data_IF_421587071854
#
_entry.id   IF_421587071854
#
_cell.length_a   1.000
_cell.length_b   1.000
_cell.length_c   1.000
_cell.angle_alpha   90.00
_cell.angle_beta   90.00
_cell.angle_gamma   90.00
#
_symmetry.space_group_name_H-M   'P 1'
#
loop_
_entity.id
_entity.type
_entity.pdbx_description
1 polymer ?
#
# COMPACT_ATOMS: atom_id res chain seq x y z
N UNK A 1 53.78 -7.68 23.33
CA UNK A 1 52.95 -6.80 21.96
C UNK A 1 51.95 -7.40 21.74
N UNK A 2 50.96 -7.54 22.04
CA UNK A 2 49.89 -7.90 20.88
C UNK A 2 48.87 -6.64 21.07
N UNK A 3 48.33 -6.66 19.15
CA UNK A 3 47.82 -5.57 18.80
C UNK A 3 46.77 -5.34 19.41
N UNK A 4 45.73 -4.90 20.23
CA UNK A 4 44.44 -4.90 20.78
C UNK A 4 43.66 -4.51 19.12
N UNK A 5 43.10 -6.19 18.42
CA UNK A 5 42.23 -5.20 17.51
C UNK A 5 40.78 -4.76 17.86
N UNK A 6 41.13 -3.57 17.06
CA UNK A 6 39.86 -2.43 17.35
C UNK A 6 38.08 -3.19 17.34
N UNK A 7 37.65 -3.35 18.27
CA UNK A 7 35.63 -3.80 17.72
C UNK A 7 35.11 -2.46 17.23
N UNK A 8 35.20 -2.41 16.10
CA UNK A 8 34.21 -1.37 15.73
C UNK A 8 33.23 -1.52 15.33
N UNK A 9 32.54 -2.19 16.36
CA UNK A 9 31.16 -2.36 16.77
C UNK A 9 30.03 -1.65 16.75
N UNK A 10 29.53 -1.23 15.29
CA UNK A 10 28.25 -0.46 14.84
C UNK A 10 27.40 -0.37 15.92
N UNK A 11 27.07 -0.11 16.91
CA UNK A 11 25.73 -0.49 18.09
C UNK A 11 24.78 0.42 17.51
N UNK A 12 23.29 -0.41 16.96
CA UNK A 12 21.95 0.34 16.20
C UNK A 12 22.02 1.28 17.16
N UNK A 13 22.13 1.34 18.61
CA UNK A 13 22.03 2.57 19.09
C UNK A 13 22.82 3.91 18.83
N UNK A 14 24.00 3.92 18.74
CA UNK A 14 24.90 4.60 18.36
C UNK A 14 24.06 4.74 17.03
N UNK A 15 23.59 4.56 15.87
CA UNK A 15 23.20 5.17 14.79
C UNK A 15 22.61 6.57 15.19
N UNK A 16 23.11 7.57 13.80
CA UNK A 16 22.38 8.92 13.37
C UNK A 16 20.96 8.59 13.45
N UNK A 17 20.23 9.72 14.00
CA UNK A 17 18.56 9.92 14.00
C UNK A 17 18.75 11.11 13.01
N UNK A 18 17.66 10.69 12.24
CA UNK A 18 17.47 12.05 10.62
C UNK A 18 15.92 12.12 11.26
N UNK A 19 15.37 13.13 10.78
CA UNK A 19 14.05 14.31 10.89
C UNK A 19 13.39 13.40 9.51
N UNK A 20 12.43 12.87 9.28
CA UNK A 20 11.20 12.94 8.16
C UNK A 20 10.01 13.75 8.35
N UNK A 21 9.70 14.58 7.47
CA UNK A 21 8.75 15.65 7.78
C UNK A 21 7.69 15.11 6.71
N UNK A 22 6.38 15.04 7.34
CA UNK A 22 5.56 14.10 6.32
C UNK A 22 3.95 15.35 6.63
N UNK A 23 3.97 15.32 5.20
CA UNK A 23 2.20 15.96 5.50
C UNK A 23 2.46 17.59 5.22
N UNK A 24 1.20 18.18 4.76
CA UNK A 24 1.72 19.92 5.04
C UNK A 24 1.63 20.48 6.43
N UNK A 25 1.45 19.18 7.06
CA UNK A 25 1.68 19.78 8.83
C UNK A 25 3.11 19.75 9.04
N UNK A 26 3.87 18.94 8.60
CA UNK A 26 5.33 18.66 8.96
C UNK A 26 5.53 17.70 10.20
N UNK A 27 4.40 16.73 10.27
CA UNK A 27 4.53 15.69 11.21
C UNK A 27 6.02 15.45 11.13
N UNK A 28 7.14 15.11 12.25
CA UNK A 28 7.97 14.55 12.47
C UNK A 28 8.34 13.41 12.86
N UNK A 29 9.25 13.04 12.46
CA UNK A 29 9.48 10.76 12.50
C UNK A 29 10.99 11.34 12.61
N UNK A 30 11.76 10.93 13.92
CA UNK A 30 13.07 10.82 14.79
C UNK A 30 13.35 8.98 13.89
N UNK A 31 14.36 8.58 12.90
CA UNK A 31 14.06 7.46 12.94
C UNK A 31 15.88 7.45 12.11
N UNK A 32 16.27 5.94 12.79
CA UNK A 32 17.66 5.38 12.34
C UNK A 32 18.16 5.22 11.23
N UNK A 33 18.73 6.32 10.72
CA UNK A 33 19.57 7.03 9.56
C UNK A 33 20.31 5.20 9.21
N UNK A 34 21.02 4.63 9.70
CA UNK A 34 21.20 2.68 9.50
C UNK A 34 19.81 2.34 8.98
N UNK A 35 19.00 2.33 9.32
CA UNK A 35 17.92 1.57 9.38
C UNK A 35 17.29 2.06 8.03
N UNK A 36 16.84 3.33 7.31
CA UNK A 36 16.55 4.06 6.37
C UNK A 36 17.59 3.66 5.21
N UNK A 37 18.42 3.95 5.59
CA UNK A 37 19.48 3.61 4.05
C UNK A 37 19.70 1.90 4.05
N UNK A 38 19.78 1.52 5.12
CA UNK A 38 19.55 -0.59 4.82
C UNK A 38 18.29 -0.78 4.33
N UNK A 39 17.29 -0.25 4.39
CA UNK A 39 16.00 -0.78 4.17
C UNK A 39 15.50 -0.03 3.34
N UNK A 40 15.57 0.87 2.96
CA UNK A 40 14.88 1.74 1.63
C UNK A 40 16.22 2.02 0.56
N UNK A 41 15.89 1.77 -0.24
CA UNK A 41 16.66 2.83 -1.68
C UNK A 41 16.24 4.33 -1.63
N UNK A 42 15.44 4.86 -1.59
CA UNK A 42 15.16 6.25 -1.73
C UNK A 42 16.15 7.06 -0.49
N UNK A 43 15.99 6.21 0.39
CA UNK A 43 16.60 7.34 1.99
C UNK A 43 18.20 6.63 1.58
N UNK A 44 18.74 5.52 1.11
CA UNK A 44 19.85 5.16 0.70
C UNK A 44 20.34 6.66 -0.52
N UNK A 45 19.69 6.39 -1.23
CA UNK A 45 20.07 7.70 -2.32
C UNK A 45 20.51 9.18 -1.81
N UNK A 46 18.95 9.61 -0.92
CA UNK A 46 18.94 10.74 -0.37
C UNK A 46 19.96 11.01 0.86
N UNK A 47 20.39 9.97 1.68
CA UNK A 47 21.47 10.30 2.42
C UNK A 47 22.71 10.20 1.87
N UNK A 48 22.78 9.49 0.87
CA UNK A 48 23.94 9.52 -0.11
C UNK A 48 25.02 11.11 0.11
N UNK A 49 25.98 10.99 -0.44
CA UNK A 49 26.63 11.87 -0.63
C UNK A 49 26.29 13.06 -1.57
N UNK A 50 26.24 14.46 -1.73
CA UNK A 50 26.54 15.19 -2.33
C UNK A 50 24.89 15.80 -2.70
N UNK A 51 23.78 14.88 -1.65
CA UNK A 51 22.29 15.37 -1.52
C UNK A 51 22.39 16.49 -0.54
N UNK A 52 20.89 17.62 -0.28
CA UNK A 52 21.35 18.73 0.91
C UNK A 52 20.29 18.20 1.86
N UNK A 53 19.87 16.83 1.87
CA UNK A 53 19.13 15.78 3.21
C UNK A 53 20.38 15.13 3.75
N UNK A 54 21.15 14.78 2.70
CA UNK A 54 22.83 14.14 3.93
C UNK A 54 23.62 15.01 4.46
N UNK A 55 23.46 16.47 4.39
CA UNK A 55 24.03 17.43 5.39
C UNK A 55 22.85 17.97 6.34
N UNK A 56 21.90 17.99 5.88
CA UNK A 56 20.61 18.55 7.41
C UNK A 56 19.97 17.33 8.03
N UNK A 57 20.37 15.93 7.82
CA UNK A 57 19.56 14.89 8.10
C UNK A 57 18.31 14.62 8.41
N UNK A 58 17.81 15.31 7.12
CA UNK A 58 16.38 16.22 7.52
C UNK A 58 15.57 15.83 5.83
N UNK A 59 14.31 14.99 5.71
CA UNK A 59 14.08 14.91 4.26
C UNK A 59 12.37 14.66 4.60
N UNK A 60 11.66 15.65 3.24
CA UNK A 60 10.41 16.00 3.37
C UNK A 60 9.91 15.51 2.60
N UNK A 61 8.56 15.04 2.95
CA UNK A 61 7.25 14.10 1.96
C UNK A 61 6.13 14.90 2.34
N UNK A 62 6.03 15.75 1.75
CA UNK A 62 5.20 16.61 2.21
C UNK A 62 3.72 16.67 1.32
N UNK A 63 3.83 15.66 0.54
CA UNK A 63 2.49 15.21 -0.52
C UNK A 63 1.90 13.39 0.61
N UNK A 64 2.89 12.44 0.97
CA UNK A 64 2.26 12.13 1.71
C UNK A 64 1.98 12.00 3.00
N UNK A 65 1.07 10.48 3.27
CA UNK A 65 0.19 10.62 4.33
C UNK A 65 1.00 9.83 5.02
N UNK A 66 0.47 11.08 7.01
CA UNK A 66 0.87 10.27 7.99
C UNK A 66 0.47 8.44 8.18
N UNK A 67 -0.51 7.93 7.87
CA UNK A 67 -0.60 6.85 8.44
C UNK A 67 0.02 5.41 7.24
N UNK A 68 0.06 6.53 6.04
CA UNK A 68 1.03 5.18 5.45
C UNK A 68 2.32 5.61 5.57
N UNK A 69 2.91 6.55 6.16
CA UNK A 69 4.11 6.67 6.84
C UNK A 69 4.55 5.55 8.28
N UNK A 70 3.71 5.76 8.99
CA UNK A 70 3.17 4.48 10.14
C UNK A 70 3.37 3.12 9.66
N UNK A 71 2.95 2.96 8.70
CA UNK A 71 3.25 1.51 8.22
C UNK A 71 4.07 1.39 7.86
N UNK A 72 5.10 2.60 6.67
CA UNK A 72 6.35 2.41 6.47
C UNK A 72 7.58 2.05 7.65
N UNK A 73 7.06 2.77 8.90
CA UNK A 73 7.86 2.68 9.99
C UNK A 73 7.94 1.41 10.60
N UNK A 74 6.73 0.97 10.70
CA UNK A 74 6.24 -0.69 10.79
C UNK A 74 6.89 -1.93 9.87
N UNK A 75 7.07 -1.56 9.14
CA UNK A 75 7.65 -2.10 7.97
C UNK A 75 9.38 -2.48 8.24
N UNK A 76 9.41 -0.91 8.09
CA UNK A 76 11.54 -1.57 8.28
C UNK A 76 11.69 -1.58 9.90
N UNK A 77 11.43 -1.55 10.50
CA UNK A 77 11.63 -2.64 12.26
C UNK A 77 11.10 -3.35 12.75
N UNK A 78 10.01 -3.79 12.24
CA UNK A 78 9.85 -4.85 12.54
C UNK A 78 9.84 -6.28 11.65
N UNK A 79 10.67 -6.44 10.23
CA UNK A 79 10.21 -7.61 9.34
C UNK A 79 10.11 -8.67 9.95
N UNK A 80 9.36 -9.41 8.97
CA UNK A 80 8.43 -9.53 7.85
C UNK A 80 6.90 -9.81 8.77
N UNK A 81 6.27 -9.11 9.56
CA UNK A 81 5.11 -9.45 9.53
C UNK A 81 4.24 -8.10 10.05
N UNK A 82 3.06 -7.88 9.62
CA UNK A 82 2.39 -6.51 9.98
C UNK A 82 1.95 -7.11 11.27
N UNK A 83 2.00 -6.87 12.32
CA UNK A 83 0.88 -6.96 13.15
C UNK A 83 -0.22 -6.36 13.03
N UNK A 84 -1.44 -7.73 12.07
CA UNK A 84 -2.27 -7.28 11.54
C UNK A 84 -3.39 -7.03 12.62
N UNK A 85 -3.70 -5.30 12.83
CA UNK A 85 -4.86 -5.00 13.37
C UNK A 85 -5.85 -5.43 12.52
N UNK A 86 -6.74 -5.86 13.08
CA UNK A 86 -8.56 -6.36 13.03
C UNK A 86 -8.80 -4.61 13.11
N UNK A 87 -8.97 -4.29 11.88
CA UNK A 87 -9.36 -2.46 11.34
C UNK A 87 -8.49 -1.85 10.80
N UNK A 88 -7.25 -2.54 9.94
CA UNK A 88 -6.50 -0.83 9.15
C UNK A 88 -7.71 -1.45 8.13
N UNK A 89 -7.43 0.15 7.84
CA UNK A 89 -8.09 0.29 6.21
C UNK A 89 -7.58 0.02 5.16
N UNK A 90 -8.67 -0.43 4.06
CA UNK A 90 -7.65 -0.52 2.66
C UNK A 90 -7.71 0.67 1.74
N UNK A 91 -7.81 1.87 2.36
CA UNK A 91 -7.53 3.36 1.38
C UNK A 91 -6.14 3.22 2.49
N UNK A 92 -6.02 2.88 3.75
CA UNK A 92 -4.44 3.08 4.12
C UNK A 92 -3.22 2.71 3.39
N UNK A 93 -3.94 1.15 3.33
CA UNK A 93 -2.67 0.02 2.60
C UNK A 93 -2.85 1.09 1.04
N UNK A 94 -4.03 0.65 0.56
CA UNK A 94 -3.41 1.59 -1.13
C UNK A 94 -2.47 2.66 -1.00
N UNK A 95 -2.87 3.80 0.09
CA UNK A 95 -1.73 4.64 0.15
C UNK A 95 0.04 4.74 0.68
N UNK A 96 0.08 3.25 1.77
CA UNK A 96 1.45 2.78 1.64
C UNK A 96 1.96 2.00 0.63
N UNK A 97 0.77 1.39 -0.22
CA UNK A 97 1.42 0.99 -1.55
C UNK A 97 1.92 2.04 -2.76
N UNK A 98 1.32 3.08 -2.60
CA UNK A 98 1.95 4.16 -3.13
C UNK A 98 3.49 4.69 -3.05
N UNK A 99 3.24 4.98 -1.17
CA UNK A 99 4.30 5.14 -0.93
C UNK A 99 5.10 4.66 -1.16
N UNK A 100 5.16 3.02 -1.12
CA UNK A 100 6.24 1.96 -1.50
C UNK A 100 6.60 2.32 -3.06
N UNK A 101 5.86 2.42 -3.73
CA UNK A 101 6.72 2.88 -4.96
C UNK A 101 7.66 3.54 -5.23
N UNK A 102 7.32 4.93 -4.23
CA UNK A 102 7.60 6.09 -4.39
C UNK A 102 9.61 5.86 -3.61
N UNK A 103 9.01 4.85 -2.19
CA UNK A 103 10.35 4.51 -2.23
C UNK A 103 11.23 3.54 -2.54
N UNK A 104 10.88 3.21 -3.65
CA UNK A 104 11.26 1.94 -4.57
C UNK A 104 11.84 0.56 -3.88
N UNK A 105 10.78 0.62 -3.18
CA UNK A 105 10.53 -1.39 -2.19
C UNK A 105 9.47 -2.31 -2.74
N UNK A 106 9.78 -2.70 -3.79
CA UNK A 106 8.72 -3.55 -4.66
C UNK A 106 8.58 -4.98 -3.60
N UNK A 107 9.37 -5.76 -2.58
CA UNK A 107 8.68 -6.58 -1.75
C UNK A 107 7.91 -6.19 -0.50
N UNK A 108 7.96 -4.53 -0.30
CA UNK A 108 7.18 -3.80 0.71
C UNK A 108 5.62 -4.03 -0.08
N UNK A 109 5.60 -2.96 -1.70
CA UNK A 109 4.86 -3.18 -2.40
C UNK A 109 3.50 -4.64 -2.30
N UNK A 110 4.43 -5.93 -2.75
CA UNK A 110 3.84 -7.17 -2.77
C UNK A 110 3.50 -7.37 -1.31
N UNK A 111 4.05 -7.44 -0.49
CA UNK A 111 3.60 -7.42 0.99
C UNK A 111 2.31 -6.72 1.03
N UNK A 112 1.97 -5.77 0.88
CA UNK A 112 0.33 -4.66 0.56
C UNK A 112 -0.55 -5.06 0.25
N UNK A 113 -0.43 -5.66 -1.13
CA UNK A 113 -1.20 -6.37 -1.87
C UNK A 113 -1.44 -7.83 -1.00
N UNK A 114 -0.48 -8.50 -0.20
CA UNK A 114 -1.07 -9.86 0.29
C UNK A 114 -2.21 -9.24 1.83
N UNK A 115 -1.41 -8.51 2.13
CA UNK A 115 -2.53 -7.28 3.10
C UNK A 115 -3.75 -6.53 2.52
N UNK A 116 -3.89 -6.97 1.60
CA UNK A 116 -5.52 -6.22 0.60
C UNK A 116 -6.38 -7.56 0.62
N UNK A 117 -5.44 -8.72 0.17
CA UNK A 117 -6.22 -9.59 0.13
C UNK A 117 -6.68 -10.42 1.66
N UNK A 118 -5.71 -10.32 2.62
CA UNK A 118 -5.63 -10.89 3.83
C UNK A 118 -7.21 -10.02 4.97
N UNK A 119 -7.36 -8.43 4.48
CA UNK A 119 -8.55 -7.49 4.82
C UNK A 119 -9.60 -8.08 4.40
N UNK A 120 -9.71 -8.57 2.71
CA UNK A 120 -11.10 -9.23 2.08
C UNK A 120 -11.28 -10.34 2.52
N UNK A 121 -10.45 -11.04 3.39
CA UNK A 121 -10.92 -12.43 4.19
C UNK A 121 -12.30 -11.86 4.44
N UNK A 122 -12.05 -10.66 5.70
CA UNK A 122 -12.53 -10.86 7.06
C UNK A 122 -13.81 -9.40 6.44
N UNK A 123 -13.61 -8.95 5.79
CA UNK A 123 -14.21 -7.65 5.00
C UNK A 123 -14.73 -7.52 3.80
N UNK A 124 -15.57 -8.77 3.03
CA UNK A 124 -15.34 -8.53 1.56
C UNK A 124 -16.37 -7.64 0.47
N UNK A 125 -15.67 -6.56 1.06
CA UNK A 125 -16.64 -5.23 0.28
C UNK A 125 -16.08 -4.31 -0.11
N UNK A 126 -15.33 -4.03 -1.61
CA UNK A 126 -15.26 -2.59 -2.40
C UNK A 126 -15.84 -1.74 -2.30
N UNK A 127 -16.10 -0.70 -1.75
CA UNK A 127 -16.54 0.55 -1.67
C UNK A 127 -16.00 1.51 -2.77
N UNK A 128 -17.17 2.46 -2.91
CA UNK A 128 -16.97 3.44 -4.33
C UNK A 128 -16.13 4.77 -4.01
N UNK A 129 -15.95 4.67 -2.52
CA UNK A 129 -14.74 5.67 -2.36
C UNK A 129 -13.18 4.60 -2.31
N UNK A 130 -13.04 3.32 -2.60
CA UNK A 130 -12.01 2.62 -2.89
C UNK A 130 -11.26 3.11 -4.34
N UNK A 131 -12.34 3.31 -5.30
CA UNK A 131 -12.09 3.15 -6.94
C UNK A 131 -12.05 4.38 -7.01
N UNK A 132 -12.68 5.26 -6.60
CA UNK A 132 -12.71 6.66 -7.21
C UNK A 132 -10.56 6.74 -6.64
N UNK A 133 -10.56 6.51 -5.04
CA UNK A 133 -9.41 6.80 -4.94
C UNK A 133 -8.39 6.50 -5.82
N UNK A 134 -8.71 5.11 -6.21
CA UNK A 134 -7.39 4.70 -7.04
C UNK A 134 -7.27 5.15 -8.23
N UNK A 135 -8.67 5.68 -8.99
CA UNK A 135 -8.52 5.94 -10.85
C UNK A 135 -8.06 7.57 -10.07
N UNK A 136 -8.30 8.34 -8.91
CA UNK A 136 -7.08 9.77 -9.12
C UNK A 136 -6.27 9.39 -8.26
N UNK A 137 -5.50 8.20 -7.84
CA UNK A 137 -3.85 8.54 -7.69
C UNK A 137 -3.17 7.57 -7.77
N UNK A 138 -3.87 6.54 -8.90
CA UNK A 138 -2.74 5.25 -9.07
C UNK A 138 -2.73 5.39 -10.40
N UNK A 139 -1.77 5.45 -11.09
CA UNK A 139 -1.41 5.26 -12.64
C UNK A 139 -2.00 3.87 -13.27
N UNK A 140 -2.80 4.13 -14.22
CA UNK A 140 -3.56 2.57 -14.47
C UNK A 140 -2.73 2.14 -16.10
N UNK A 141 -1.81 1.22 -16.28
CA UNK A 141 -2.22 0.03 -15.62
C UNK A 141 -0.95 -0.19 -14.19
N UNK A 142 -1.37 -0.68 -13.62
CA UNK A 142 -0.53 -1.06 -11.82
C UNK A 142 -0.75 -2.29 -11.06
N UNK A 143 -0.30 -3.26 -10.70
CA UNK A 143 -0.51 -4.21 -10.10
C UNK A 143 -1.64 -3.72 -8.96
N UNK A 144 -1.17 -2.61 -7.89
CA UNK A 144 -2.40 -2.26 -7.02
C UNK A 144 -3.88 -2.07 -7.64
N UNK A 145 -3.97 -1.20 -9.19
CA UNK A 145 -5.25 -0.96 -9.74
C UNK A 145 -5.38 -2.30 -10.04
N UNK A 146 -5.03 -3.18 -10.88
CA UNK A 146 -5.36 -4.34 -11.31
C UNK A 146 -6.09 -5.65 -10.11
N UNK A 147 -5.06 -5.84 -8.76
CA UNK A 147 -5.63 -6.74 -7.81
C UNK A 147 -6.99 -5.62 -7.41
N UNK A 148 -7.11 -4.63 -7.36
CA UNK A 148 -8.53 -4.29 -7.00
C UNK A 148 -9.94 -4.13 -7.67
N UNK A 149 -9.39 -3.79 -9.09
CA UNK A 149 -10.46 -4.33 -9.91
C UNK A 149 -10.46 -5.51 -10.25
N UNK A 150 -9.91 -6.69 -10.34
CA UNK A 150 -9.84 -8.10 -10.48
C UNK A 150 -10.93 -8.04 -9.07
N UNK A 151 -10.55 -8.23 -8.38
CA UNK A 151 -11.50 -8.56 -6.75
C UNK A 151 -12.91 -7.80 -6.73
N UNK A 152 -13.31 -6.94 -7.08
CA UNK A 152 -14.09 -5.98 -7.21
C UNK A 152 -14.97 -6.90 -8.50
N UNK A 153 -14.26 -7.23 -9.39
CA UNK A 153 -15.14 -7.65 -10.60
C UNK A 153 -15.55 -9.47 -9.96
N UNK A 154 -14.83 -9.95 -9.46
CA UNK A 154 -15.25 -10.94 -9.14
C UNK A 154 -16.35 -10.98 -7.54
N UNK A 155 -16.02 -9.87 -6.70
CA UNK A 155 -17.29 -9.62 -5.76
C UNK A 155 -18.84 -9.17 -6.72
N UNK A 156 -18.31 -8.50 -7.49
CA UNK A 156 -19.74 -8.14 -8.16
C UNK A 156 -20.76 -9.28 -8.93
N UNK A 157 -19.23 -10.37 -9.77
CA UNK A 157 -20.14 -11.31 -9.85
C UNK A 157 -20.67 -12.75 -9.62
N UNK A 158 -19.68 -12.73 -8.43
CA UNK A 158 -20.31 -14.16 -7.60
C UNK A 158 -20.98 -13.80 -6.02
N UNK A 159 -21.19 -12.05 -5.91
CA UNK A 159 -21.67 -11.46 -4.24
C UNK A 159 -22.36 -10.46 -4.62
N UNK A 160 -23.06 -10.26 -6.04
CA UNK A 160 -24.12 -8.97 -6.50
C UNK A 160 -25.30 -9.01 -5.27
N UNK A 161 -25.60 -9.81 -4.42
CA UNK A 161 -26.65 -9.38 -3.11
C UNK A 161 -25.91 -9.04 -2.10
N UNK A 162 -24.89 -8.90 -1.92
CA UNK A 162 -24.09 -8.17 -0.79
C UNK A 162 -24.38 -6.78 -1.08
N UNK A 163 -24.27 -5.76 -2.11
CA UNK A 163 -24.26 -4.64 -2.74
C UNK A 163 -26.02 -4.49 -3.01
N UNK A 164 -26.47 -5.45 -2.72
CA UNK A 164 -28.41 -5.19 -3.18
C UNK A 164 -29.06 -5.21 -1.52
N UNK A 165 -28.60 -5.54 -0.95
CA UNK A 165 -29.43 -6.01 0.06
C UNK A 165 -28.34 -4.85 1.56
N UNK A 166 -27.61 -4.02 1.77
CA UNK A 166 -27.72 -3.12 2.36
C UNK A 166 -28.14 -1.78 1.98
N UNK A 167 -29.17 -2.21 1.58
CA UNK A 167 -29.88 -0.23 0.98
C UNK A 167 -31.13 0.17 2.18
N UNK A 168 -30.93 -0.50 3.56
CA UNK A 168 -31.47 0.13 4.51
C UNK A 168 -30.91 0.46 5.58
N UNK A 169 -29.60 0.31 5.49
CA UNK A 169 -28.35 1.20 6.62
C UNK A 169 -27.21 1.25 5.61
N UNK A 170 -26.95 2.52 4.87
CA UNK A 170 -25.48 2.98 4.64
C UNK A 170 -24.82 1.72 3.59
N UNK A 171 -24.62 2.14 2.34
CA UNK A 171 -24.50 1.61 1.16
C UNK A 171 -24.91 0.29 0.77
N UNK A 172 -26.15 0.49 -0.66
CA UNK A 172 -25.98 -0.16 -1.77
C UNK A 172 -25.27 -0.13 -2.57
N UNK A 173 -25.39 -0.46 -3.69
CA UNK A 173 -24.84 -0.07 -5.00
C UNK A 173 -25.38 2.02 -4.95
N UNK A 174 -24.12 2.61 -4.31
CA UNK A 174 -24.99 4.01 -4.21
C UNK A 174 -24.24 4.61 -5.48
N UNK A 175 -24.78 6.17 -5.10
CA UNK A 175 -25.05 6.66 -6.78
C UNK A 175 -23.51 7.25 -7.25
N UNK A 176 -22.56 6.93 -6.00
CA UNK A 176 -20.98 7.34 -6.13
C UNK A 176 -20.16 5.71 -6.83
N UNK A 177 -20.92 4.29 -6.46
CA UNK A 177 -20.84 3.25 -7.20
C UNK A 177 -20.76 3.56 -8.49
N UNK A 178 -22.19 3.63 -8.51
CA UNK A 178 -22.87 3.91 -10.07
C UNK A 178 -22.22 4.56 -11.14
N UNK A 179 -22.24 5.85 -10.43
CA UNK A 179 -21.04 6.57 -11.33
C UNK A 179 -19.63 6.12 -11.54
N UNK A 180 -18.79 5.94 -10.45
CA UNK A 180 -17.64 5.12 -10.83
C UNK A 180 -17.41 3.91 -11.83
N UNK A 181 -18.72 3.04 -12.21
CA UNK A 181 -19.14 2.09 -12.95
C UNK A 181 -19.19 2.65 -14.33
N UNK A 182 -20.05 3.55 -13.59
CA UNK A 182 -20.96 4.25 -15.49
C UNK A 182 -19.92 4.80 -16.47
N UNK A 183 -19.54 5.83 -15.62
CA UNK A 183 -18.70 6.97 -16.63
C UNK A 183 -17.10 7.04 -16.71
N UNK A 184 -16.84 5.66 -16.46
CA UNK A 184 -15.27 5.88 -16.51
C UNK A 184 -14.85 4.55 -17.22
N UNK A 185 -13.58 4.44 -18.04
CA UNK A 185 -12.79 2.96 -18.51
C UNK A 185 -12.86 2.38 -17.47
N UNK A 186 -12.45 2.47 -16.46
CA UNK A 186 -11.98 1.76 -15.06
C UNK A 186 -13.81 0.85 -15.19
N UNK A 187 -14.63 1.50 -15.13
CA UNK A 187 -16.13 0.70 -15.12
C UNK A 187 -16.55 -0.42 -16.45
N UNK A 188 -15.98 -0.02 -17.37
CA UNK A 188 -16.46 -1.09 -18.44
C UNK A 188 -15.30 -1.86 -18.25
N UNK A 189 -14.14 -1.56 -18.09
CA UNK A 189 -13.33 -2.76 -17.43
C UNK A 189 -13.40 -3.96 -16.51
N UNK A 190 -13.90 -3.50 -15.34
CA UNK A 190 -14.68 -4.14 -14.22
C UNK A 190 -15.86 -5.00 -14.26
N UNK A 191 -17.13 -4.27 -15.15
CA UNK A 191 -18.36 -4.34 -15.83
C UNK A 191 -17.84 -5.79 -16.72
N UNK A 192 -17.21 -5.86 -17.62
CA UNK A 192 -16.48 -7.00 -18.42
C UNK A 192 -16.08 -7.87 -17.89
N UNK A 193 -14.73 -7.86 -17.15
CA UNK A 193 -14.65 -8.57 -16.28
C UNK A 193 -15.87 -9.44 -15.19
N UNK A 194 -16.56 -8.76 -15.13
CA UNK A 194 -17.61 -9.16 -14.13
C UNK A 194 -18.55 -10.22 -14.75
N UNK A 195 -18.90 -9.96 -16.33
CA UNK A 195 -19.77 -10.54 -16.90
C UNK A 195 -18.66 -11.85 -16.97
N UNK A 196 -17.44 -11.84 -17.69
CA UNK A 196 -16.62 -13.02 -17.52
C UNK A 196 -16.54 -14.44 -16.87
N UNK A 197 -16.35 -13.50 -15.60
CA UNK A 197 -16.06 -14.08 -14.31
C UNK A 197 -17.92 -14.74 -13.93
N UNK A 198 -18.46 -14.14 -14.36
CA UNK A 198 -20.28 -14.89 -13.83
C UNK A 198 -20.22 -16.49 -15.14
N UNK A 199 -19.53 -16.22 -15.85
CA UNK A 199 -19.81 -17.18 -17.11
C UNK A 199 -18.68 -18.35 -16.89
N UNK A 200 -17.54 -18.11 -15.99
CA UNK A 200 -17.00 -19.37 -15.54
C UNK A 200 -17.45 -19.85 -13.95
N UNK A 201 -17.71 -20.93 -13.49
CA UNK A 201 -18.06 -20.90 -12.06
C UNK A 201 -16.57 -21.68 -11.62
N UNK A 202 -15.67 -21.72 -12.27
CA UNK A 202 -14.36 -21.70 -11.55
C UNK A 202 -13.22 -20.70 -11.80
N UNK A 203 -13.90 -19.65 -11.87
CA UNK A 203 -12.77 -18.68 -11.43
C UNK A 203 -12.29 -18.12 -10.06
N UNK A 204 -11.14 -18.49 -10.00
CA UNK A 204 -10.66 -18.16 -8.42
C UNK A 204 -10.71 -16.62 -8.14
N UNK A 205 -11.20 -16.70 -6.80
CA UNK A 205 -11.27 -15.09 -6.25
C UNK A 205 -9.57 -14.64 -6.28
N UNK A 206 -9.53 -13.29 -6.90
CA UNK A 206 -8.09 -12.88 -6.74
C UNK A 206 -7.68 -12.75 -5.61
N UNK A 207 -8.24 -12.56 -4.24
CA UNK A 207 -8.12 -12.48 -3.14
C UNK A 207 -7.02 -14.10 -2.59
N UNK A 208 -7.43 -15.15 -3.21
CA UNK A 208 -6.70 -16.44 -2.63
C UNK A 208 -5.27 -16.58 -3.73
N UNK A 209 -5.11 -15.98 -4.52
CA UNK A 209 -4.00 -15.39 -5.21
C UNK A 209 -3.29 -14.00 -5.93
N UNK A 210 -2.76 -13.37 -4.10
CA UNK A 210 -2.45 -11.96 -4.71
C UNK A 210 -0.87 -12.09 -5.10
N UNK A 211 -0.69 -13.28 -5.67
CA UNK A 211 0.21 -13.01 -5.68
C UNK A 211 0.89 -13.35 -7.54
N UNK A 212 -0.54 -12.96 -7.93
CA UNK A 212 -0.58 -12.77 -9.52
C UNK A 212 -0.35 -11.16 -9.57
N UNK A 213 -0.54 -10.61 -8.68
CA UNK A 213 -0.46 -8.95 -8.68
C UNK A 213 0.78 -8.33 -7.98
N UNK A 214 2.01 -8.90 -7.55
CA UNK A 214 3.22 -8.76 -6.96
C UNK A 214 4.31 -8.08 -8.50
N UNK A 215 4.60 -6.98 -7.91
CA UNK A 215 5.50 -6.38 -8.59
C UNK A 215 7.02 -7.45 -8.82
N UNK A 216 8.13 -7.50 -10.06
CA UNK A 216 8.79 -7.79 -9.81
C UNK A 216 10.12 -7.51 -9.10
N UNK A 217 10.58 -8.39 -8.79
CA UNK A 217 11.51 -8.22 -7.43
C UNK A 217 13.17 -9.03 -7.53
#
# INVERSE_FOLDING_TARGET
MSSATNWEGHSFAGSEIMTVLVDKDEVKYYLHKDKLTSECPFFAKCLGSGMKEAHTNEVKLPEDDVEALDCFVDWIYKEPMPNISVGESVIVTMKAWVLAEKLCMPKWQNALIDHLAHIFTYFPVVKASHLSWINDNVPTPSPLSNFMRDYFAHELAKNAGAYRKKQESELGLDEGLWSALSKSPTGDQVTLKAIAIARDSDASNPKNRPHEHHVPV
#
